data_IF_052681162058
#
_entry.id   IF_052681162058
#
_cell.length_a   1.000
_cell.length_b   1.000
_cell.length_c   1.000
_cell.angle_alpha   90.00
_cell.angle_beta   90.00
_cell.angle_gamma   90.00
#
_symmetry.space_group_name_H-M   'P 1'
#
loop_
_entity.id
_entity.type
_entity.pdbx_description
1 polymer ?
#
# COMPACT_ATOMS: atom_id res chain seq x y z
N UNK A 1 0.64 12.72 1.42
CA UNK A 1 0.56 12.33 0.11
C UNK A 1 1.06 13.07 -0.90
N UNK A 2 1.12 12.57 -1.92
CA UNK A 2 1.64 13.53 -3.25
C UNK A 2 0.96 13.39 -4.45
N UNK A 3 0.01 13.98 -5.26
CA UNK A 3 0.04 13.54 -6.89
C UNK A 3 0.80 13.75 -7.67
N UNK A 4 1.19 13.28 -8.34
CA UNK A 4 2.21 13.66 -9.82
C UNK A 4 1.50 12.99 -10.97
N UNK A 5 1.50 13.83 -12.33
CA UNK A 5 1.60 13.71 -13.50
C UNK A 5 2.08 12.73 -13.97
N UNK A 6 1.46 11.55 -14.52
CA UNK A 6 2.00 10.16 -15.88
C UNK A 6 2.78 10.77 -16.94
N UNK A 7 3.94 10.94 -17.02
CA UNK A 7 4.57 11.11 -18.49
C UNK A 7 4.71 9.57 -19.14
N UNK A 8 4.80 8.94 -18.53
CA UNK A 8 4.80 7.66 -19.43
C UNK A 8 3.80 6.32 -18.61
N UNK A 9 3.62 4.84 -19.65
CA UNK A 9 3.32 3.93 -18.78
C UNK A 9 3.32 3.23 -19.93
N UNK A 10 4.26 1.91 -19.18
CA UNK A 10 4.21 0.49 -20.40
C UNK A 10 3.59 -0.58 -19.52
N UNK A 11 3.59 -1.56 -19.78
CA UNK A 11 3.20 -2.88 -19.33
C UNK A 11 3.63 -3.36 -17.92
N UNK A 12 4.59 -2.94 -17.19
CA UNK A 12 5.39 -2.96 -16.12
C UNK A 12 5.79 -2.16 -15.22
N UNK A 13 5.76 -0.28 -16.06
CA UNK A 13 6.18 0.73 -15.15
C UNK A 13 5.37 1.63 -15.71
N UNK A 14 5.31 2.86 -14.45
CA UNK A 14 5.43 3.96 -14.22
C UNK A 14 6.20 5.09 -14.48
N UNK A 15 6.30 5.80 -15.08
CA UNK A 15 7.05 7.06 -14.99
C UNK A 15 6.50 8.26 -14.86
N UNK A 16 6.70 9.34 -13.60
CA UNK A 16 5.72 10.00 -13.16
C UNK A 16 6.75 11.21 -12.14
N UNK A 17 6.81 12.45 -12.41
CA UNK A 17 7.65 12.95 -11.81
C UNK A 17 9.10 12.84 -12.31
N UNK A 18 9.69 12.83 -11.67
CA UNK A 18 11.75 11.81 -11.96
C UNK A 18 11.63 10.59 -11.23
N UNK A 19 10.57 10.02 -10.61
CA UNK A 19 10.43 8.62 -10.39
C UNK A 19 9.85 7.37 -11.48
N UNK A 20 10.84 6.23 -11.54
CA UNK A 20 9.98 5.59 -12.50
C UNK A 20 9.42 4.52 -11.43
N UNK A 21 8.50 3.87 -11.05
CA UNK A 21 7.80 2.97 -10.26
C UNK A 21 7.67 1.65 -11.35
N UNK A 22 8.38 0.04 -11.26
CA UNK A 22 8.50 -0.87 -11.79
C UNK A 22 7.02 -1.62 -11.06
N UNK A 23 6.41 -1.75 -11.63
CA UNK A 23 4.95 -1.83 -11.22
C UNK A 23 4.40 -3.31 -12.01
N UNK A 24 4.80 -4.71 -11.63
CA UNK A 24 4.29 -6.08 -12.75
C UNK A 24 2.92 -5.96 -12.73
N UNK A 25 2.65 -5.86 -14.26
CA UNK A 25 1.46 -5.89 -14.86
C UNK A 25 0.63 -4.58 -14.42
N UNK A 26 1.34 -3.74 -14.38
CA UNK A 26 0.17 -2.35 -14.18
C UNK A 26 -0.78 -1.50 -14.82
N UNK A 27 -0.21 -2.19 -16.53
CA UNK A 27 -0.51 -1.50 -17.52
C UNK A 27 -1.90 -2.43 -17.51
N UNK A 28 -2.05 -3.70 -17.58
CA UNK A 28 -3.03 -4.63 -17.69
C UNK A 28 -4.36 -4.17 -16.48
N UNK A 29 -3.82 -3.95 -15.14
CA UNK A 29 -3.87 -4.08 -13.67
C UNK A 29 -5.34 -2.37 -13.44
N UNK A 30 -4.46 -1.85 -13.93
CA UNK A 30 -5.00 -0.10 -14.07
C UNK A 30 -5.31 0.19 -15.37
N UNK A 31 -5.16 0.15 -16.22
CA UNK A 31 -5.32 0.71 -17.96
C UNK A 31 -4.79 2.15 -17.59
N UNK A 32 -4.98 2.67 -18.78
CA UNK A 32 -4.36 4.15 -18.70
C UNK A 32 -4.81 5.13 -17.72
N UNK A 33 -3.95 5.54 -17.31
CA UNK A 33 -3.76 6.42 -16.02
C UNK A 33 -2.95 7.14 -16.33
N UNK A 34 -3.54 8.61 -15.83
CA UNK A 34 -3.27 10.25 -16.05
C UNK A 34 -2.10 10.74 -14.88
N UNK A 35 -2.88 10.29 -13.74
CA UNK A 35 -2.31 10.56 -12.38
C UNK A 35 -1.81 9.80 -11.83
N UNK A 36 -1.01 9.62 -10.28
CA UNK A 36 -0.63 8.66 -9.47
C UNK A 36 -0.33 9.58 -8.37
N UNK A 37 -1.06 8.87 -7.46
CA UNK A 37 -1.41 9.34 -5.66
C UNK A 37 0.08 8.71 -5.41
N UNK A 38 1.00 8.98 -4.48
CA UNK A 38 1.40 8.21 -3.36
C UNK A 38 1.21 8.60 -1.86
N UNK A 39 1.23 7.88 -0.82
CA UNK A 39 0.78 8.11 0.05
C UNK A 39 1.56 7.38 1.29
N UNK A 40 2.33 7.80 2.58
CA UNK A 40 2.76 6.83 3.80
C UNK A 40 1.39 7.41 4.64
N UNK A 41 1.19 6.68 5.45
CA UNK A 41 0.44 6.85 6.91
C UNK A 41 0.72 5.88 8.06
N UNK A 42 0.74 6.20 9.34
CA UNK A 42 1.11 5.79 10.19
C UNK A 42 0.08 5.47 11.57
N UNK A 43 -0.01 4.64 12.34
CA UNK A 43 -0.34 4.37 13.47
C UNK A 43 0.70 5.08 14.88
N UNK A 44 1.69 5.47 14.51
CA UNK A 44 2.75 5.78 15.65
C UNK A 44 3.39 4.77 16.04
N UNK A 45 4.24 4.31 17.38
CA UNK A 45 5.02 3.62 17.87
C UNK A 45 4.48 3.04 18.97
N UNK A 46 3.28 3.71 19.54
CA UNK A 46 2.64 3.53 21.13
C UNK A 46 2.37 2.22 21.25
N UNK A 47 1.50 1.54 20.03
CA UNK A 47 0.83 0.47 20.13
C UNK A 47 1.94 -0.98 19.99
N UNK A 48 2.60 -0.62 19.44
CA UNK A 48 3.55 -1.67 19.05
C UNK A 48 4.76 -1.53 20.02
N UNK A 49 5.28 -0.56 20.47
CA UNK A 49 6.16 -0.45 21.92
C UNK A 49 4.69 -1.24 23.20
N UNK A 50 4.03 -0.42 23.38
CA UNK A 50 3.01 -1.88 24.35
C UNK A 50 3.35 -2.52 24.39
N UNK A 51 2.93 -3.51 22.68
CA UNK A 51 2.93 -5.03 22.31
C UNK A 51 4.62 -5.57 23.06
N UNK A 52 5.62 -4.82 22.36
CA UNK A 52 6.56 -5.35 23.06
C UNK A 52 6.99 -5.40 24.48
N UNK A 53 6.51 -4.80 25.46
CA UNK A 53 6.58 -4.55 27.07
C UNK A 53 5.72 -5.64 27.62
N UNK A 54 4.36 -5.87 26.48
CA UNK A 54 3.80 -7.31 27.32
C UNK A 54 4.61 -8.95 26.38
N UNK A 55 5.19 -8.48 25.61
CA UNK A 55 5.91 -10.18 25.04
C UNK A 55 7.27 -9.68 26.07
N UNK A 56 7.64 -8.98 26.78
CA UNK A 56 8.90 -9.38 27.92
C UNK A 56 8.29 -9.50 29.21
N UNK A 57 7.00 -9.26 29.63
CA UNK A 57 6.37 -9.77 30.73
C UNK A 57 5.73 -11.18 30.58
N UNK A 58 6.05 -11.82 29.31
CA UNK A 58 5.62 -13.02 28.74
C UNK A 58 3.73 -13.20 28.97
N UNK A 59 2.94 -11.82 28.90
CA UNK A 59 1.23 -11.77 28.67
C UNK A 59 1.22 -11.92 27.12
N UNK A 60 1.76 -13.41 26.53
CA UNK A 60 1.94 -13.63 24.91
C UNK A 60 0.43 -13.06 24.53
N UNK A 61 -0.27 -13.81 25.10
CA UNK A 61 -2.01 -13.98 24.62
C UNK A 61 -2.48 -12.52 23.84
N UNK A 62 -2.11 -11.33 25.04
CA UNK A 62 -2.77 -9.90 24.45
C UNK A 62 -1.51 -9.44 23.86
N UNK A 63 -0.27 -9.17 24.46
CA UNK A 63 0.92 -8.98 23.20
C UNK A 63 0.09 -9.46 21.78
N UNK A 64 -0.55 -10.68 21.19
CA UNK A 64 -0.47 -10.85 20.05
C UNK A 64 -1.64 -10.25 19.49
N UNK A 65 -3.04 -10.48 20.56
CA UNK A 65 -3.92 -9.66 19.84
C UNK A 65 -3.82 -8.14 20.00
N UNK A 66 -2.84 -7.65 20.85
CA UNK A 66 -2.54 -6.17 20.51
C UNK A 66 -2.12 -5.87 18.72
N UNK A 67 -1.20 -6.73 18.73
CA UNK A 67 -0.27 -6.66 17.80
C UNK A 67 -1.14 -6.59 16.35
N UNK A 68 -2.33 -7.14 16.47
CA UNK A 68 -2.74 -8.16 15.24
C UNK A 68 -3.90 -6.37 15.17
N UNK A 69 -4.43 -5.89 16.66
CA UNK A 69 -5.27 -4.46 16.57
C UNK A 69 -4.36 -3.77 15.80
N UNK A 70 -3.50 -3.46 15.93
CA UNK A 70 -2.47 -2.64 15.63
C UNK A 70 -2.62 -2.95 13.93
N UNK A 71 -2.22 -4.09 13.45
CA UNK A 71 -2.08 -4.34 11.99
C UNK A 71 -3.45 -4.21 11.63
N UNK A 72 -4.62 -4.00 11.61
CA UNK A 72 -5.78 -3.77 11.56
C UNK A 72 -6.15 -2.19 11.38
N UNK A 73 -5.87 -1.67 12.64
CA UNK A 73 -6.15 -0.42 12.71
C UNK A 73 -5.36 0.53 11.41
N UNK A 74 -3.99 0.25 11.27
CA UNK A 74 -3.00 0.50 10.02
C UNK A 74 -3.63 0.47 8.41
N UNK A 75 -4.35 -0.77 8.28
CA UNK A 75 -5.01 -1.19 7.38
C UNK A 75 -5.97 -0.44 6.96
N UNK A 76 -6.93 -0.27 8.11
CA UNK A 76 -8.30 0.42 8.02
C UNK A 76 -7.85 2.25 7.77
N UNK A 77 -6.63 2.99 8.11
CA UNK A 77 -6.06 3.93 8.21
C UNK A 77 -5.60 4.10 6.60
N UNK A 78 -5.00 2.69 6.24
CA UNK A 78 -5.08 2.84 4.43
C UNK A 78 -6.01 2.94 3.52
N UNK A 79 -7.13 2.30 4.25
CA UNK A 79 -8.36 2.40 3.39
C UNK A 79 -8.87 3.90 3.26
N UNK A 80 -8.81 4.79 4.56
CA UNK A 80 -9.22 6.16 5.24
C UNK A 80 -8.49 6.99 3.64
N UNK A 81 -7.02 6.93 3.48
CA UNK A 81 -6.33 7.15 3.30
C UNK A 81 -6.95 7.20 1.17
N UNK A 82 -7.31 6.06 0.85
CA UNK A 82 -7.83 6.23 -0.31
C UNK A 82 -9.21 6.57 -0.53
N UNK A 83 -9.98 6.26 0.08
CA UNK A 83 -10.92 7.44 0.05
C UNK A 83 -10.57 8.73 0.09
N UNK A 84 -9.84 9.24 0.72
CA UNK A 84 -9.69 10.74 0.72
C UNK A 84 -9.43 11.24 -0.95
N UNK A 85 -8.34 10.05 -1.31
CA UNK A 85 -7.99 10.55 -2.99
C UNK A 85 -8.90 10.23 -3.37
N UNK A 86 -9.51 9.33 -3.25
CA UNK A 86 -11.12 9.23 -4.15
C UNK A 86 -12.13 10.15 -4.47
N UNK A 87 -12.11 11.22 -2.92
CA UNK A 87 -12.95 12.38 -2.64
C UNK A 87 -12.04 13.00 -3.70
N UNK A 88 -10.71 13.38 -3.30
CA UNK A 88 -10.33 14.69 -4.11
C UNK A 88 -9.95 14.22 -5.99
N UNK A 89 -10.29 13.44 -6.30
CA UNK A 89 -10.08 12.94 -8.00
C UNK A 89 -11.80 12.52 -8.27
N UNK A 90 -12.82 13.07 -7.78
CA UNK A 90 -14.00 13.29 -7.71
C UNK A 90 -14.62 14.64 -8.46
N UNK A 91 -14.03 15.46 -7.77
CA UNK A 91 -14.90 16.79 -9.17
C UNK A 91 -14.00 16.76 -10.30
N UNK A 92 -13.03 16.15 -10.21
CA UNK A 92 -12.07 16.13 -11.53
C UNK A 92 -12.48 14.90 -12.66
N UNK A 93 -13.67 14.40 -12.19
CA UNK A 93 -14.26 13.32 -13.16
C UNK A 93 -13.76 11.89 -13.40
N UNK A 94 -12.48 12.04 -12.63
CA UNK A 94 -11.72 11.00 -12.61
C UNK A 94 -11.26 9.87 -11.68
N UNK A 95 -11.74 8.27 -12.29
CA UNK A 95 -11.76 7.26 -11.53
C UNK A 95 -10.41 7.00 -10.75
N UNK A 96 -10.46 6.55 -9.90
CA UNK A 96 -9.56 6.17 -8.55
C UNK A 96 -9.44 4.96 -8.94
N UNK A 97 -8.31 3.99 -9.45
CA UNK A 97 -7.96 2.59 -9.39
C UNK A 97 -7.48 2.37 -7.73
N UNK A 98 -7.66 0.73 -7.53
CA UNK A 98 -7.66 0.24 -6.32
C UNK A 98 -6.05 0.70 -5.79
N UNK A 99 -5.85 0.91 -4.71
CA UNK A 99 -4.59 1.01 -3.86
C UNK A 99 -3.65 -0.55 -4.02
N UNK A 100 -2.17 0.21 -4.42
CA UNK A 100 -1.47 -0.78 -4.71
C UNK A 100 0.06 -0.66 -3.62
N UNK A 101 0.83 -1.80 -2.34
CA UNK A 101 1.87 -1.22 -2.04
C UNK A 101 3.27 -2.24 -2.66
N UNK A 102 4.19 -1.78 -1.97
CA UNK A 102 5.54 -2.53 -2.54
C UNK A 102 5.37 -3.52 -1.11
N UNK A 103 6.38 -5.03 -2.02
CA UNK A 103 5.73 -6.26 -1.06
C UNK A 103 4.80 -7.02 -1.21
N UNK A 104 3.46 -6.78 -1.76
CA UNK A 104 2.15 -6.95 -2.00
C UNK A 104 2.13 -8.08 -3.72
N UNK A 105 2.04 -8.84 -3.76
CA UNK A 105 1.82 -9.52 -5.05
C UNK A 105 2.92 -9.76 -5.57
N UNK A 106 3.50 -9.52 -6.67
CA UNK A 106 5.05 -9.88 -7.67
C UNK A 106 5.93 -8.42 -7.26
N UNK A 107 4.80 -7.18 -6.43
CA UNK A 107 6.18 -5.79 -6.42
C UNK A 107 6.92 -5.88 -5.97
N UNK A 108 8.29 -5.80 -6.04
CA UNK A 108 9.23 -5.65 -5.00
C UNK A 108 9.43 -4.79 -4.05
N UNK A 109 9.58 -5.32 -2.64
CA UNK A 109 9.78 -4.48 -1.37
C UNK A 109 11.10 -3.05 -1.81
N UNK A 110 12.05 -3.51 -2.49
CA UNK A 110 12.87 -2.21 -2.73
C UNK A 110 12.07 -0.94 -3.34
N UNK A 111 11.36 -1.14 -3.82
CA UNK A 111 10.49 -0.18 -4.86
C UNK A 111 9.90 0.53 -3.55
N UNK A 112 9.85 0.63 -2.62
CA UNK A 112 9.41 1.44 -0.92
C UNK A 112 10.52 2.68 -1.03
N UNK A 113 11.96 2.36 -1.54
CA UNK A 113 12.93 3.55 -1.38
C UNK A 113 12.31 4.98 -2.60
N UNK A 114 11.44 4.24 -4.00
CA UNK A 114 11.44 5.08 -4.87
C UNK A 114 10.12 5.97 -4.16
N UNK A 115 9.34 5.07 -3.66
CA UNK A 115 8.06 5.70 -3.23
C UNK A 115 8.67 6.94 -2.05
N UNK A 116 9.64 6.01 -0.95
CA UNK A 116 9.93 7.76 0.30
C UNK A 116 10.47 8.76 -0.25
N UNK A 117 11.59 8.37 -1.84
CA UNK A 117 11.99 9.18 -2.62
C UNK A 117 11.13 10.44 -3.05
N UNK A 118 9.72 9.90 -3.09
CA UNK A 118 8.66 11.07 -3.54
C UNK A 118 8.31 11.58 -2.54
N UNK A 119 7.71 10.60 -2.07
CA UNK A 119 6.47 11.24 -0.40
C UNK A 119 7.53 10.77 0.27
N UNK A 120 8.24 11.62 1.29
CA UNK A 120 9.47 10.70 2.25
C UNK A 120 7.94 10.86 3.69
N UNK A 121 8.60 9.70 4.39
CA UNK A 121 7.69 9.59 5.82
C UNK A 121 7.66 10.48 6.69
N UNK A 122 9.58 11.20 6.93
CA UNK A 122 10.02 12.11 8.13
C UNK A 122 9.12 13.33 8.53
N UNK A 123 8.08 13.58 7.94
CA UNK A 123 7.14 14.70 8.78
C UNK A 123 5.81 13.94 9.46
N UNK A 124 6.04 12.71 9.66
CA UNK A 124 4.98 11.92 10.10
C UNK A 124 5.58 10.67 11.17
N UNK A 125 6.89 11.39 11.21
CA UNK A 125 7.97 10.10 11.86
C UNK A 125 8.37 8.62 11.26
N UNK A 126 8.19 8.51 10.61
CA UNK A 126 8.21 7.31 9.57
C UNK A 126 9.99 7.32 8.63
N UNK A 127 9.75 6.54 9.06
CA UNK A 127 11.37 5.97 8.07
C UNK A 127 11.44 4.83 7.66
N UNK A 128 12.90 4.66 6.63
CA UNK A 128 13.06 3.42 5.84
C UNK A 128 14.16 2.62 6.38
N UNK A 129 14.44 1.43 6.48
CA UNK A 129 15.75 1.09 7.12
C UNK A 129 15.88 0.48 5.64
N UNK A 130 17.58 -0.08 5.96
CA UNK A 130 18.09 -0.69 4.46
C UNK A 130 17.79 -1.82 4.00
N UNK A 131 16.50 -2.80 4.66
CA UNK A 131 15.80 -3.92 4.24
C UNK A 131 14.26 -3.71 3.74
N UNK A 132 14.23 -2.23 3.19
CA UNK A 132 13.11 -1.37 2.95
C UNK A 132 11.75 -1.50 3.86
N UNK A 133 12.01 -1.86 4.90
CA UNK A 133 10.96 -1.81 5.95
C UNK A 133 10.68 -0.51 7.21
N UNK A 134 9.58 -0.55 7.08
CA UNK A 134 9.47 0.99 7.68
C UNK A 134 8.96 1.03 9.34
N UNK A 135 9.77 1.85 10.17
CA UNK A 135 9.74 2.39 11.24
C UNK A 135 9.20 3.56 11.59
N UNK A 136 8.06 3.54 12.33
CA UNK A 136 7.20 2.12 13.16
C UNK A 136 6.59 1.72 12.40
N UNK A 137 6.56 0.03 12.14
CA UNK A 137 6.45 -0.70 11.99
C UNK A 137 4.98 -1.26 11.26
N UNK A 138 3.88 -0.43 12.04
CA UNK A 138 2.80 0.20 11.79
C UNK A 138 2.61 1.03 10.97
N UNK A 139 3.20 1.40 10.18
CA UNK A 139 2.99 1.55 8.96
C UNK A 139 2.92 1.29 7.38
N UNK A 140 2.27 1.89 6.35
CA UNK A 140 1.58 1.78 5.10
C UNK A 140 2.14 2.64 4.11
N UNK A 141 3.08 2.39 3.16
CA UNK A 141 2.86 3.40 1.70
C UNK A 141 2.04 2.33 1.13
N UNK A 142 1.32 3.49 0.10
CA UNK A 142 0.58 3.32 -0.94
C UNK A 142 0.56 4.29 -1.77
N UNK A 143 0.25 3.02 -3.59
CA UNK A 143 0.35 4.13 -4.68
C UNK A 143 -1.21 3.55 -4.94
N UNK A 144 -1.87 4.70 -5.80
CA UNK A 144 -3.02 4.61 -6.48
C UNK A 144 -2.92 5.61 -7.46
N UNK A 145 -3.81 5.37 -8.69
CA UNK A 145 -3.93 6.09 -10.10
C UNK A 145 -5.08 6.72 -10.50
N UNK A 146 -4.92 7.73 -10.99
CA UNK A 146 -6.54 8.09 -11.33
C UNK A 146 -6.20 8.28 -12.89
N UNK A 147 -7.34 8.58 -13.76
CA UNK A 147 -7.66 8.87 -15.11
C UNK A 147 -8.71 8.38 -15.60
N UNK A 148 -9.61 9.32 -17.13
CA UNK A 148 -10.49 8.78 -17.25
C UNK A 148 -10.77 7.35 -17.75
N UNK A 149 -9.54 6.85 -18.43
CA UNK A 149 -9.77 5.56 -18.63
C UNK A 149 -9.29 4.33 -17.58
N UNK A 150 -9.22 5.08 -16.25
CA UNK A 150 -8.74 3.99 -15.34
C UNK A 150 -9.63 2.54 -15.04
N UNK A 151 -9.09 1.62 -14.70
CA UNK A 151 -9.81 0.51 -14.13
C UNK A 151 -9.59 0.51 -12.81
N UNK A 152 -11.20 0.38 -12.32
CA UNK A 152 -11.53 0.04 -11.11
C UNK A 152 -12.44 -1.63 -10.82
N UNK A 153 -11.74 -1.87 -9.80
CA UNK A 153 -11.95 -3.67 -9.20
C UNK A 153 -12.53 -3.67 -8.23
N UNK A 154 -13.83 -3.44 -8.04
CA UNK A 154 -14.96 -2.97 -6.87
C UNK A 154 -14.80 -4.33 -6.12
N UNK A 155 -14.08 -5.25 -6.35
CA UNK A 155 -14.01 -6.33 -5.96
C UNK A 155 -12.11 -6.90 -5.34
N UNK A 156 -11.57 -5.99 -5.50
CA UNK A 156 -10.43 -6.08 -5.18
C UNK A 156 -9.96 -6.41 -3.76
N UNK A 157 -8.97 -7.59 -3.39
CA UNK A 157 -8.55 -7.34 -2.51
C UNK A 157 -6.86 -7.79 -3.01
N UNK A 158 -6.35 -7.68 -1.86
CA UNK A 158 -4.76 -7.73 -2.07
C UNK A 158 -4.63 -9.36 -1.74
N UNK A 159 -5.32 -9.47 -0.84
CA UNK A 159 -4.74 -11.01 -0.23
C UNK A 159 -5.47 -12.24 -1.40
N UNK A 160 -6.38 -11.80 -2.19
CA UNK A 160 -6.45 -12.51 -3.21
C UNK A 160 -5.70 -12.65 -4.75
N UNK A 161 -4.88 -11.85 -4.44
CA UNK A 161 -3.66 -11.90 -5.25
C UNK A 161 -2.38 -12.12 -4.90
N UNK A 162 -2.35 -12.05 -3.60
CA UNK A 162 -0.59 -12.49 -2.64
C UNK A 162 -0.48 -13.76 -3.04
N UNK A 163 1.04 -14.19 -3.20
CA UNK A 163 1.70 -15.27 -3.24
C UNK A 163 1.57 -15.89 -2.18
N UNK A 164 1.45 -15.37 -0.62
CA UNK A 164 1.37 -15.84 0.54
C UNK A 164 0.59 -16.70 0.43
N UNK A 165 0.17 -18.34 0.33
CA UNK A 165 -1.13 -18.81 0.55
C UNK A 165 -1.79 -18.88 2.29
N UNK A 166 -0.65 -19.30 3.32
CA UNK A 166 -1.04 -19.71 4.37
C UNK A 166 -0.40 -18.38 5.55
N UNK A 167 -1.12 -17.00 4.76
CA UNK A 167 -0.72 -15.89 5.82
C UNK A 167 -1.59 -15.77 7.05
N UNK A 168 -1.26 -15.70 7.95
CA UNK A 168 -2.59 -16.06 9.22
C UNK A 168 -3.37 -14.54 9.40
N UNK A 169 -3.03 -13.57 8.29
CA UNK A 169 -3.62 -11.84 8.27
C UNK A 169 -4.52 -12.82 6.93
N UNK A 170 -4.45 -13.21 6.55
CA UNK A 170 -5.45 -13.70 5.13
C UNK A 170 -6.95 -13.39 5.44
N UNK A 171 -7.27 -12.47 4.73
CA UNK A 171 -8.86 -11.91 4.90
C UNK A 171 -9.81 -12.42 3.50
N UNK A 172 -9.21 -12.92 2.76
CA UNK A 172 -9.80 -13.89 1.48
C UNK A 172 -8.84 -14.48 0.86
N UNK A 173 -9.57 -15.93 0.35
CA UNK A 173 -9.10 -16.95 -0.49
C UNK A 173 -8.33 -16.83 -1.38
N UNK A 174 -7.20 -17.14 -1.64
CA UNK A 174 -6.34 -17.03 -3.18
C UNK A 174 -7.50 -17.29 -4.13
N UNK A 175 -7.18 -16.31 -5.12
CA UNK A 175 -8.09 -16.74 -6.43
C UNK A 175 -6.79 -18.17 -7.00
N UNK A 176 -7.60 -19.25 -7.85
CA UNK A 176 -7.25 -20.11 -8.53
C UNK A 176 -7.28 -19.19 -9.67
N UNK A 177 -6.18 -18.75 -10.24
CA UNK A 177 -5.74 -18.84 -11.34
C UNK A 177 -6.15 -20.22 -12.19
N UNK A 178 -7.47 -19.71 -13.12
CA UNK A 178 -7.62 -20.81 -14.17
C UNK A 178 -7.02 -20.48 -15.10
N UNK A 179 -5.52 -21.24 -16.06
CA UNK A 179 -4.60 -21.22 -16.68
C UNK A 179 -5.93 -21.76 -18.02
N UNK A 180 -6.57 -20.71 -18.69
CA UNK A 180 -7.20 -21.54 -19.83
C UNK A 180 -6.06 -21.14 -21.25
#
# INVERSE_FOLDING_TARGET
>A
MRWLPVRRQSADAIEAGDATLAIPDVGRLWGPVEWIAIAVCTIGDELERRAAELWETRELPLASMLDSVGSGAVESLAEYVNDLLCQEAIPLGLPVTNRVSPGYGSWDVAQQRVLFGVCPGDAIGVSLNDACFMTPVKSISLLAAAGAHARVDHYFSQCARCWMRDCAYRRTAAHKTVRR
#
